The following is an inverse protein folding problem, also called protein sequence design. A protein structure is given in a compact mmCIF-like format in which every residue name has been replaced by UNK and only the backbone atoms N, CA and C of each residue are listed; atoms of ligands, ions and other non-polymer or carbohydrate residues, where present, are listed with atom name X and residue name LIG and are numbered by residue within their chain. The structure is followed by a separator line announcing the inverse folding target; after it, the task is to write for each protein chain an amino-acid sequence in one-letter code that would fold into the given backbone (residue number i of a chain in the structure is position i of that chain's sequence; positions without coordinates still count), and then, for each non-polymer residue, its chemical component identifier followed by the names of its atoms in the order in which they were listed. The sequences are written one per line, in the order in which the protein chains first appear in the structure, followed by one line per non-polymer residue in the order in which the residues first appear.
data_IF_885648291055
#
_entry.id   IF_885648291055
#
_cell.length_a   1.000
_cell.length_b   1.000
_cell.length_c   1.000
_cell.angle_alpha   90.00
_cell.angle_beta   90.00
_cell.angle_gamma   90.00
#
_symmetry.space_group_name_H-M   'P 1'
#
loop_
_entity.id
_entity.type
_entity.pdbx_description
1 polymer ?
#
# COMPACT_ATOMS: atom_id res chain seq x y z
N UNK A 1 -15.80 -1.98 -3.55
CA UNK A 1 -15.25 -0.46 -2.57
C UNK A 1 -16.35 -1.30 -1.42
N UNK A 2 -15.69 -1.43 -0.37
CA UNK A 2 -15.50 -2.22 1.17
C UNK A 2 -16.31 -1.70 1.55
N UNK A 3 -17.73 -1.91 2.21
CA UNK A 3 -18.51 -1.03 3.45
C UNK A 3 -18.27 -1.40 4.48
N UNK A 4 -17.60 -0.56 5.79
CA UNK A 4 -17.53 -1.12 6.99
C UNK A 4 -19.06 -0.12 7.99
N UNK A 5 -19.70 -1.34 8.85
CA UNK A 5 -20.53 -0.15 9.28
C UNK A 5 -19.96 -0.86 10.89
N UNK A 6 -19.58 0.33 12.11
CA UNK A 6 -19.43 0.29 13.21
C UNK A 6 -20.46 0.79 14.13
N UNK A 7 -20.98 0.25 15.38
CA UNK A 7 -21.57 0.95 16.07
C UNK A 7 -20.91 1.51 17.17
N UNK A 8 -20.89 2.67 17.64
CA UNK A 8 -20.00 3.72 18.39
C UNK A 8 -20.72 3.91 19.92
N UNK A 9 -20.38 3.91 21.10
CA UNK A 9 -20.64 4.72 22.00
C UNK A 9 -21.02 6.11 21.99
N UNK A 10 -21.81 7.44 22.14
CA UNK A 10 -21.75 8.58 22.13
C UNK A 10 -20.39 9.19 22.69
N UNK A 11 -19.70 8.36 23.86
CA UNK A 11 -18.27 8.95 24.21
C UNK A 11 -17.59 8.94 23.13
N UNK A 12 -17.14 7.17 22.43
CA UNK A 12 -16.36 7.45 21.01
C UNK A 12 -16.67 7.63 20.47
N UNK A 13 -18.04 8.30 19.86
CA UNK A 13 -18.08 9.33 19.07
C UNK A 13 -17.29 10.25 19.12
N UNK A 14 -17.62 10.92 20.50
CA UNK A 14 -17.22 12.40 20.86
C UNK A 14 -15.56 12.09 21.01
N UNK A 15 -15.01 11.78 21.40
CA UNK A 15 -13.77 11.54 21.32
C UNK A 15 -12.90 11.53 20.59
N UNK A 16 -13.37 10.68 19.33
CA UNK A 16 -12.83 10.70 18.14
C UNK A 16 -13.01 11.71 17.01
N UNK A 17 -14.57 12.23 17.28
CA UNK A 17 -14.69 13.35 16.34
C UNK A 17 -13.71 14.67 16.92
N UNK A 18 -13.58 14.94 17.98
CA UNK A 18 -12.94 15.58 19.05
C UNK A 18 -11.30 16.38 18.51
N UNK A 19 -10.60 14.80 18.25
CA UNK A 19 -9.42 13.95 17.89
C UNK A 19 -9.41 14.83 16.21
N UNK A 20 -10.09 13.98 15.75
CA UNK A 20 -10.39 14.62 14.53
C UNK A 20 -10.32 16.28 13.83
N UNK A 21 -11.54 16.53 14.69
CA UNK A 21 -11.29 17.62 14.02
C UNK A 21 -10.44 18.67 14.08
N UNK A 22 -9.37 18.45 15.29
CA UNK A 22 -8.03 18.99 15.44
C UNK A 22 -7.44 19.13 14.13
N UNK A 23 -7.29 18.26 13.22
CA UNK A 23 -6.58 17.71 11.61
C UNK A 23 -7.56 18.37 10.58
N UNK A 24 -9.00 18.80 10.59
CA UNK A 24 -10.01 19.06 9.58
C UNK A 24 -10.75 17.99 9.67
N UNK A 25 -10.79 16.73 10.19
CA UNK A 25 -11.21 15.52 9.78
C UNK A 25 -12.40 15.51 10.42
N UNK A 26 -13.56 14.47 9.39
CA UNK A 26 -14.51 13.87 9.73
C UNK A 26 -14.40 12.78 10.28
N UNK A 27 -15.28 12.59 11.37
CA UNK A 27 -15.44 11.46 11.61
C UNK A 27 -15.40 10.16 11.26
N UNK A 28 -16.00 9.49 9.74
CA UNK A 28 -15.20 8.55 8.96
C UNK A 28 -13.67 8.38 8.51
N UNK A 29 -13.41 9.70 8.57
CA UNK A 29 -12.15 9.78 7.71
C UNK A 29 -10.87 9.55 9.36
N UNK A 30 -11.69 10.24 10.37
CA UNK A 30 -10.79 10.10 11.13
C UNK A 30 -10.54 8.22 12.14
N UNK A 31 -11.87 7.47 12.18
CA UNK A 31 -11.81 6.23 12.34
C UNK A 31 -10.73 5.42 10.99
N UNK A 32 -10.86 5.54 9.31
CA UNK A 32 -10.28 5.66 8.52
C UNK A 32 -8.56 5.67 8.92
N UNK A 33 -8.19 6.46 9.78
CA UNK A 33 -6.96 7.24 9.88
C UNK A 33 -6.09 6.10 11.15
N UNK A 34 -7.02 5.85 12.47
CA UNK A 34 -6.85 5.33 13.22
C UNK A 34 -6.80 3.73 12.91
N UNK A 35 -7.92 2.67 12.05
CA UNK A 35 -7.17 1.64 11.70
C UNK A 35 -6.55 1.33 10.99
N UNK A 36 -5.78 2.32 10.57
CA UNK A 36 -5.05 2.55 8.96
C UNK A 36 -3.68 2.37 9.85
N UNK A 37 -3.92 3.07 11.12
CA UNK A 37 -2.50 3.03 12.04
C UNK A 37 -2.32 1.84 12.83
N UNK A 38 -3.25 1.32 13.84
CA UNK A 38 -3.10 0.32 14.08
C UNK A 38 -3.11 -1.10 13.31
N UNK A 39 -3.47 -1.26 12.22
CA UNK A 39 -3.13 -2.08 10.97
C UNK A 39 -1.44 -2.00 10.87
N UNK A 40 -1.27 -1.03 10.06
CA UNK A 40 0.10 -0.13 10.21
C UNK A 40 1.42 -1.26 11.22
N UNK A 41 0.79 -1.43 12.64
CA UNK A 41 1.63 -1.87 13.36
C UNK A 41 1.85 -3.63 13.01
N UNK A 42 0.65 -3.95 12.85
CA UNK A 42 0.11 -5.35 12.49
C UNK A 42 1.59 -5.79 10.76
N UNK A 43 1.31 -5.11 10.36
CA UNK A 43 1.94 -5.14 9.28
C UNK A 43 3.30 -5.22 9.12
N UNK A 44 3.83 -3.84 10.08
CA UNK A 44 5.52 -3.97 10.41
C UNK A 44 5.80 -5.38 11.33
N UNK A 45 4.84 -5.63 11.85
CA UNK A 45 5.21 -6.92 12.90
C UNK A 45 5.48 -8.08 12.06
N UNK A 46 5.20 -8.45 10.95
CA UNK A 46 5.59 -9.64 9.97
C UNK A 46 4.58 -9.86 9.17
N UNK A 47 3.33 -9.73 9.04
CA UNK A 47 2.15 -10.09 8.37
C UNK A 47 1.71 -8.50 7.21
N UNK A 48 2.73 -8.61 6.17
CA UNK A 48 2.79 -8.02 4.68
C UNK A 48 1.85 -8.84 3.80
N UNK A 49 0.45 -8.49 3.81
CA UNK A 49 -0.27 -9.15 3.11
C UNK A 49 0.43 -9.36 1.48
N UNK A 50 0.59 -10.74 1.02
CA UNK A 50 0.66 -11.07 -0.63
C UNK A 50 -0.40 -11.03 -1.22
N UNK A 51 -0.49 -10.15 -2.45
CA UNK A 51 -1.54 -10.20 -3.17
C UNK A 51 -1.06 -10.74 -4.55
N UNK A 52 -2.07 -12.19 -4.74
CA UNK A 52 -1.47 -12.14 -6.27
C UNK A 52 -1.28 -11.30 -7.70
N UNK A 53 -0.88 -11.70 -8.10
CA UNK A 53 -0.57 -10.71 -9.31
C UNK A 53 -1.13 -11.03 -10.74
N UNK A 54 -1.53 -10.43 -11.90
CA UNK A 54 -2.77 -10.44 -12.20
C UNK A 54 -1.88 -11.22 -13.73
N UNK A 55 -2.44 -12.65 -13.86
CA UNK A 55 -1.50 -13.61 -14.97
C UNK A 55 -1.10 -13.00 -16.02
N UNK A 56 -1.64 -11.53 -16.87
CA UNK A 56 -1.14 -11.31 -17.47
C UNK A 56 0.71 -10.27 -17.32
N UNK A 57 0.58 -10.13 -16.23
CA UNK A 57 2.23 -8.93 -15.32
C UNK A 57 2.84 -10.77 -14.82
N UNK A 58 2.41 -11.74 -14.54
CA UNK A 58 3.11 -12.96 -14.25
C UNK A 58 3.56 -12.70 -15.49
N UNK A 59 2.91 -13.67 -16.39
CA UNK A 59 3.21 -13.89 -17.86
C UNK A 59 4.80 -12.87 -18.70
N UNK A 60 4.43 -11.71 -18.03
CA UNK A 60 5.27 -10.36 -18.39
C UNK A 60 7.22 -10.95 -17.63
N UNK A 61 6.58 -11.04 -16.46
CA UNK A 61 7.83 -11.27 -15.73
C UNK A 61 8.49 -12.44 -15.74
N UNK A 62 7.94 -13.66 -15.97
CA UNK A 62 8.29 -14.89 -16.65
C UNK A 62 9.10 -14.73 -18.08
N UNK A 63 8.49 -14.05 -18.62
CA UNK A 63 8.93 -13.96 -19.97
C UNK A 63 10.71 -12.58 -19.96
N UNK A 64 10.22 -11.48 -18.84
CA UNK A 64 11.46 -10.83 -18.78
C UNK A 64 12.42 -11.80 -17.99
N UNK A 65 12.21 -12.45 -17.00
CA UNK A 65 13.33 -13.61 -16.54
C UNK A 65 14.22 -14.18 -17.38
N UNK A 66 13.37 -15.07 -18.83
CA UNK A 66 13.76 -15.80 -19.36
C UNK A 66 14.82 -15.01 -20.58
N UNK A 67 14.33 -13.54 -20.78
CA UNK A 67 15.36 -12.78 -21.53
C UNK A 67 16.54 -12.36 -20.82
N UNK A 68 16.57 -12.25 -19.33
CA UNK A 68 17.88 -12.16 -19.00
C UNK A 68 18.66 -13.66 -18.52
N UNK A 69 17.82 -14.57 -18.17
CA UNK A 69 18.54 -15.98 -18.42
C UNK A 69 19.44 -16.25 -19.78
N UNK A 70 18.56 -15.39 -20.77
CA UNK A 70 19.47 -15.64 -22.45
C UNK A 70 20.16 -14.77 -22.74
N UNK A 71 20.62 -13.66 -22.02
CA UNK A 71 21.82 -12.53 -21.83
C UNK A 71 21.30 -11.27 -22.64
N UNK A 72 19.89 -11.49 -22.69
CA UNK A 72 19.77 -10.47 -23.30
C UNK A 72 19.31 -8.60 -22.63
N UNK A 73 19.97 -8.89 -21.46
CA UNK A 73 20.11 -7.51 -20.18
C UNK A 73 21.29 -7.41 -20.77
N UNK A 74 21.36 -5.86 -20.07
CA UNK A 74 22.81 -5.19 -19.65
C UNK A 74 22.80 -5.17 -18.32
N UNK A 75 24.00 -4.86 -17.74
CA UNK A 75 24.37 -4.35 -16.82
C UNK A 75 24.36 -2.83 -16.96
N UNK A 76 23.82 -1.66 -16.06
CA UNK A 76 23.99 -0.20 -16.23
C UNK A 76 24.78 -0.34 -14.71
N UNK A 77 26.30 0.25 -14.86
CA UNK A 77 26.54 0.75 -14.00
C UNK A 77 26.35 2.26 -13.22
N UNK A 78 25.83 2.91 -14.49
CA UNK A 78 25.59 4.41 -14.02
C UNK A 78 24.20 4.02 -13.74
N UNK A 79 23.40 5.25 -13.05
CA UNK A 79 21.92 5.19 -13.22
C UNK A 79 21.96 6.55 -13.51
N UNK A 80 22.38 7.59 -14.02
CA UNK A 80 22.40 9.33 -14.44
C UNK A 80 22.15 8.40 -16.03
N UNK A 81 23.27 8.24 -16.71
CA UNK A 81 23.34 7.64 -17.87
C UNK A 81 21.76 6.86 -18.25
N UNK A 82 21.18 5.48 -17.28
CA UNK A 82 20.00 4.58 -17.45
C UNK A 82 19.01 5.67 -17.89
N UNK A 83 19.00 6.72 -16.99
CA UNK A 83 17.57 7.39 -17.36
C UNK A 83 17.57 8.90 -18.15
N UNK A 84 18.97 8.80 -18.85
CA UNK A 84 18.90 9.77 -20.08
C UNK A 84 18.89 9.31 -21.20
N UNK A 85 18.89 7.53 -21.22
CA UNK A 85 18.57 7.00 -22.10
C UNK A 85 17.00 6.12 -22.56
N UNK A 86 16.24 6.80 -21.56
CA UNK A 86 14.86 6.18 -21.36
C UNK A 86 13.71 6.33 -22.16
#
# INVERSE_FOLDING_TARGET
MNKVQLSLTDEETAILASYGSQFGYSLPKTLRFVISKAAEKFIREGTIPVFEMSDKIEQTGLKALKEHQAGKTIAVDDIDTFFDNL
#
